data_IF_381495607504
#
_entry.id   IF_381495607504
#
_cell.length_a   1.000
_cell.length_b   1.000
_cell.length_c   1.000
_cell.angle_alpha   90.00
_cell.angle_beta   90.00
_cell.angle_gamma   90.00
#
_symmetry.space_group_name_H-M   'P 1'
#
loop_
_entity.id
_entity.type
_entity.pdbx_description
1 polymer ?
#
# COMPACT_ATOMS: atom_id res chain seq x y z
N UNK A 1 -17.59 3.63 -4.37
CA UNK A 1 -16.68 2.31 -3.97
C UNK A 1 -17.38 2.23 -2.45
N UNK A 2 -17.93 0.61 -2.55
CA UNK A 2 -18.06 0.91 -1.08
C UNK A 2 -17.02 -0.31 -0.15
N UNK A 3 -17.17 -0.07 0.94
CA UNK A 3 -15.97 -0.56 1.80
C UNK A 3 -14.44 0.49 1.49
N UNK A 4 -14.59 1.76 1.12
CA UNK A 4 -14.03 3.23 0.89
C UNK A 4 -12.47 3.50 2.18
N UNK A 5 -13.31 2.94 3.00
CA UNK A 5 -12.20 2.88 4.66
C UNK A 5 -11.48 1.83 5.07
N UNK A 6 -12.25 0.73 4.35
CA UNK A 6 -11.38 -0.71 3.90
C UNK A 6 -9.86 -0.81 3.45
N UNK A 7 -8.85 -1.98 3.80
CA UNK A 7 -7.67 -1.30 3.17
C UNK A 7 -7.92 -1.49 1.69
N UNK A 8 -8.73 -1.98 0.78
CA UNK A 8 -8.28 -1.72 -0.74
C UNK A 8 -8.73 -0.84 -1.47
N UNK A 9 -9.98 -0.37 -0.27
CA UNK A 9 -11.09 0.65 -0.79
C UNK A 9 -9.99 2.26 -0.92
N UNK A 10 -8.99 2.11 0.28
CA UNK A 10 -8.21 3.17 0.60
C UNK A 10 -6.77 3.31 -0.72
N UNK A 11 -6.42 2.29 -0.60
CA UNK A 11 -6.01 2.20 -1.51
C UNK A 11 -6.12 2.59 -3.20
N UNK A 12 -7.50 2.25 -3.44
CA UNK A 12 -8.10 2.42 -4.44
C UNK A 12 -8.64 4.06 -4.58
N UNK A 13 -9.04 4.84 -3.77
CA UNK A 13 -9.33 5.97 -3.21
C UNK A 13 -8.29 7.03 -3.54
N UNK A 14 -6.82 6.42 -3.18
CA UNK A 14 -5.77 7.33 -3.27
C UNK A 14 -5.53 7.41 -5.12
N UNK A 15 -5.53 5.71 -5.28
CA UNK A 15 -5.07 5.89 -7.12
C UNK A 15 -6.18 6.61 -7.78
N UNK A 16 -7.07 6.81 -7.63
CA UNK A 16 -8.66 7.31 -8.60
C UNK A 16 -8.04 8.25 -8.49
N UNK A 17 -7.78 9.45 -7.35
CA UNK A 17 -7.40 10.89 -7.13
C UNK A 17 -5.81 11.20 -7.67
N UNK A 18 -4.77 10.21 -8.18
CA UNK A 18 -3.90 10.33 -8.63
C UNK A 18 -4.22 10.29 -10.25
N UNK A 19 -5.44 9.44 -10.77
CA UNK A 19 -5.51 9.41 -12.24
C UNK A 19 -6.60 10.43 -12.44
N UNK A 20 -7.12 11.19 -11.41
CA UNK A 20 -7.53 12.55 -11.33
C UNK A 20 -8.91 12.31 -11.79
N UNK A 21 -9.81 11.48 -11.09
CA UNK A 21 -11.14 10.72 -11.00
C UNK A 21 -11.38 12.03 -9.94
N UNK A 22 -12.13 12.52 -9.61
CA UNK A 22 -12.68 13.49 -8.95
C UNK A 22 -14.38 13.62 -8.52
N UNK A 23 -15.04 12.55 -9.18
CA UNK A 23 -16.36 12.55 -8.56
C UNK A 23 -15.96 10.82 -7.92
N UNK A 24 -14.90 11.02 -6.70
CA UNK A 24 -15.52 9.50 -6.24
C UNK A 24 -15.85 9.39 -5.20
N UNK A 25 -17.15 8.56 -4.85
CA UNK A 25 -18.23 8.53 -3.93
C UNK A 25 -17.62 7.36 -2.85
N UNK A 26 -16.97 7.49 -1.50
CA UNK A 26 -16.88 6.35 -0.74
C UNK A 26 -18.11 6.17 0.14
N UNK A 27 -18.96 5.02 0.62
CA UNK A 27 -19.63 4.26 1.07
C UNK A 27 -18.48 3.08 1.73
N UNK A 28 -19.37 3.86 3.30
CA UNK A 28 -18.47 3.24 4.60
C UNK A 28 -19.84 2.34 5.88
N UNK A 29 -19.35 1.97 6.56
CA UNK A 29 -20.14 1.64 7.78
C UNK A 29 -20.88 2.24 8.32
N UNK A 30 -20.59 3.85 7.88
CA UNK A 30 -21.10 4.74 8.56
C UNK A 30 -21.76 5.59 7.55
N UNK A 31 -22.20 5.34 6.49
CA UNK A 31 -22.83 5.78 5.52
C UNK A 31 -24.37 5.19 5.78
N UNK A 32 -25.13 6.00 4.92
CA UNK A 32 -26.86 5.67 5.60
C UNK A 32 -27.22 4.63 4.14
N UNK A 33 -28.21 3.69 4.60
CA UNK A 33 -28.77 3.27 3.14
C UNK A 33 -29.52 4.37 2.09
N UNK A 34 -29.90 5.68 2.15
CA UNK A 34 -29.81 6.55 1.32
C UNK A 34 -28.97 7.03 0.56
N UNK A 35 -27.46 7.29 1.44
CA UNK A 35 -26.29 7.42 0.68
C UNK A 35 -25.93 6.70 -0.19
N UNK A 36 -26.28 5.32 0.16
CA UNK A 36 -25.90 4.03 -0.72
C UNK A 36 -26.70 3.85 -1.63
N UNK A 37 -28.00 4.14 -1.61
CA UNK A 37 -28.71 4.39 -2.63
C UNK A 37 -28.44 5.68 -3.94
N UNK A 38 -28.59 6.59 -3.49
CA UNK A 38 -27.98 7.85 -4.19
C UNK A 38 -26.78 7.37 -4.68
N UNK A 39 -25.94 7.02 -3.79
CA UNK A 39 -24.58 6.65 -4.96
C UNK A 39 -24.37 5.60 -5.89
N UNK A 40 -25.12 4.80 -5.76
CA UNK A 40 -25.41 3.46 -7.05
C UNK A 40 -26.62 3.92 -7.79
N UNK A 41 -27.37 4.94 -7.83
CA UNK A 41 -28.17 5.13 -8.63
C UNK A 41 -27.22 6.02 -9.54
N UNK A 42 -26.36 6.55 -9.35
CA UNK A 42 -25.74 7.71 -10.09
C UNK A 42 -24.45 7.53 -10.61
N UNK A 43 -23.89 6.33 -10.41
CA UNK A 43 -22.53 5.56 -10.48
C UNK A 43 -22.46 5.24 -11.49
N UNK A 44 -21.48 5.70 -12.73
CA UNK A 44 -20.87 5.31 -13.84
C UNK A 44 -20.35 4.08 -13.80
N UNK A 45 -19.80 3.66 -12.79
CA UNK A 45 -18.89 2.54 -12.00
C UNK A 45 -18.76 1.82 -10.74
N UNK A 46 -18.78 0.68 -10.29
CA UNK A 46 -19.36 0.55 -8.71
C UNK A 46 -18.03 -0.90 -8.63
N UNK A 47 -17.29 -0.49 -7.44
CA UNK A 47 -15.91 -1.07 -6.85
C UNK A 47 -16.53 -1.87 -5.59
N UNK A 48 -17.13 -2.84 -5.78
CA UNK A 48 -17.59 -3.21 -4.54
C UNK A 48 -16.85 -4.24 -3.79
N UNK A 49 -16.06 -3.53 -2.46
CA UNK A 49 -15.06 -3.81 -1.47
C UNK A 49 -15.40 -4.04 -0.32
N UNK A 50 -16.79 -3.87 -0.30
CA UNK A 50 -17.24 -4.04 1.55
C UNK A 50 -17.66 -5.42 1.83
N UNK A 51 -17.09 -5.72 2.90
CA UNK A 51 -17.08 -7.21 3.48
C UNK A 51 -16.74 -7.62 4.55
N UNK A 52 -17.60 -8.49 5.04
CA UNK A 52 -16.98 -9.03 6.58
C UNK A 52 -15.99 -10.37 6.60
N UNK A 53 -15.42 -10.57 6.82
CA UNK A 53 -14.04 -11.66 7.17
C UNK A 53 -13.69 -11.88 8.44
N UNK A 54 -13.98 -11.12 9.36
CA UNK A 54 -13.76 -11.31 10.51
C UNK A 54 -14.90 -11.10 11.49
N UNK A 55 -16.43 -11.64 11.65
CA UNK A 55 -17.45 -11.54 12.04
C UNK A 55 -17.62 -11.75 14.11
N UNK A 56 -18.28 -11.39 14.41
CA UNK A 56 -18.27 -11.66 16.02
C UNK A 56 -19.65 -12.71 15.83
N UNK A 57 -20.17 -12.98 14.92
CA UNK A 57 -21.50 -13.86 14.67
C UNK A 57 -21.09 -14.51 13.14
N UNK A 58 -21.36 -15.85 13.47
CA UNK A 58 -21.41 -16.55 12.20
C UNK A 58 -22.27 -16.34 11.16
N UNK A 59 -23.68 -15.37 11.61
CA UNK A 59 -24.45 -14.91 10.64
C UNK A 59 -24.30 -13.53 10.11
N UNK A 60 -23.49 -12.80 10.97
CA UNK A 60 -22.49 -11.82 9.97
C UNK A 60 -22.06 -11.67 8.42
N UNK A 61 -21.52 -13.29 8.52
CA UNK A 61 -20.96 -13.44 6.99
C UNK A 61 -22.07 -13.25 5.64
N UNK A 62 -23.22 -14.06 6.33
CA UNK A 62 -23.96 -13.83 4.94
C UNK A 62 -25.00 -12.63 4.92
N UNK A 63 -25.03 -11.81 6.27
CA UNK A 63 -25.75 -10.20 5.89
C UNK A 63 -24.43 -9.31 5.40
N UNK A 64 -23.40 -9.25 6.00
CA UNK A 64 -22.29 -8.35 5.45
C UNK A 64 -21.54 -9.12 3.74
N UNK A 65 -21.23 -10.08 3.22
CA UNK A 65 -21.44 -10.67 1.93
C UNK A 65 -22.15 -10.88 1.13
N UNK A 66 -23.35 -11.78 1.14
CA UNK A 66 -24.66 -12.31 0.45
C UNK A 66 -25.06 -10.71 0.41
N UNK A 67 -25.92 -10.64 1.76
CA UNK A 67 -27.04 -9.77 1.71
C UNK A 67 -26.64 -8.55 1.32
N UNK A 68 -25.52 -7.68 1.65
CA UNK A 68 -24.95 -6.46 1.08
C UNK A 68 -24.59 -6.14 -0.53
N UNK A 69 -24.43 -7.69 -1.07
CA UNK A 69 -23.53 -7.75 -2.61
C UNK A 69 -25.68 -7.61 -2.93
N UNK A 70 -26.10 -8.29 -2.58
CA UNK A 70 -27.85 -8.26 -2.97
C UNK A 70 -28.39 -7.25 -3.30
N UNK A 71 -28.27 -6.29 -2.44
CA UNK A 71 -28.98 -4.97 -1.93
C UNK A 71 -28.29 -3.97 -2.70
N UNK A 72 -26.84 -3.75 -3.32
CA UNK A 72 -26.47 -3.67 -4.24
C UNK A 72 -26.99 -3.65 -5.70
N UNK A 73 -26.88 -5.24 -6.00
CA UNK A 73 -27.79 -5.72 -7.05
C UNK A 73 -29.26 -5.21 -7.55
N UNK A 74 -29.99 -4.72 -6.52
CA UNK A 74 -31.12 -4.48 -6.48
C UNK A 74 -31.46 -3.29 -6.70
N UNK A 75 -30.53 -2.09 -5.90
CA UNK A 75 -30.37 -0.69 -6.01
C UNK A 75 -30.41 -0.59 -7.70
N UNK A 76 -28.95 -0.95 -8.34
CA UNK A 76 -28.98 -0.16 -9.27
C UNK A 76 -29.99 -0.83 -10.51
N UNK A 77 -30.91 -2.66 -10.24
CA UNK A 77 -31.54 -2.52 -10.64
C UNK A 77 -32.80 -1.85 -11.16
N UNK A 78 -33.34 -1.70 -9.37
CA UNK A 78 -34.28 -0.89 -9.58
C UNK A 78 -34.56 0.77 -10.03
N UNK A 79 -32.78 1.32 -10.18
CA UNK A 79 -32.77 2.64 -10.56
C UNK A 79 -32.42 2.26 -12.23
N UNK A 80 -32.49 1.15 -12.40
CA UNK A 80 -32.00 0.74 -14.26
C UNK A 80 -30.86 0.88 -14.24
N UNK A 81 -30.12 1.64 -13.69
CA UNK A 81 -28.09 1.55 -14.00
C UNK A 81 -27.42 0.23 -14.34
N UNK A 82 -27.21 0.42 -15.55
CA UNK A 82 -26.07 -0.62 -15.79
C UNK A 82 -24.40 -0.31 -15.68
N UNK A 83 -24.03 0.78 -14.46
CA UNK A 83 -22.78 0.63 -14.17
C UNK A 83 -22.06 -0.70 -13.68
N UNK A 84 -20.94 -1.04 -15.05
CA UNK A 84 -19.80 -1.73 -14.46
C UNK A 84 -19.33 -2.24 -12.85
N UNK A 85 -19.80 -3.44 -12.56
CA UNK A 85 -19.29 -3.57 -10.81
C UNK A 85 -18.28 -4.52 -10.64
N UNK A 86 -17.44 -4.57 -9.88
CA UNK A 86 -16.11 -5.12 -10.02
C UNK A 86 -16.50 -5.47 -8.34
N UNK A 87 -16.44 -6.92 -7.80
CA UNK A 87 -16.55 -7.62 -6.33
C UNK A 87 -15.32 -8.14 -6.15
N UNK A 88 -14.71 -7.39 -4.93
CA UNK A 88 -13.54 -8.04 -4.62
C UNK A 88 -14.14 -9.89 -3.28
N UNK A 89 -14.23 -10.28 -4.21
CA UNK A 89 -14.28 -12.16 -3.85
C UNK A 89 -12.94 -12.30 -3.16
N UNK A 90 -13.07 -13.76 -2.70
CA UNK A 90 -12.04 -14.46 -2.05
C UNK A 90 -11.50 -16.12 -2.58
N UNK A 91 -10.00 -16.65 -2.99
CA UNK A 91 -10.01 -18.24 -3.58
C UNK A 91 -11.01 -18.91 -2.35
N UNK A 92 -10.90 -18.37 -1.29
CA UNK A 92 -12.09 -19.24 -0.01
C UNK A 92 -13.38 -19.39 -0.42
N UNK A 93 -13.97 -18.68 -1.72
CA UNK A 93 -15.27 -18.64 -2.31
C UNK A 93 -15.29 -20.30 -3.04
N UNK A 94 -14.04 -20.74 -3.00
CA UNK A 94 -13.88 -22.70 -3.57
C UNK A 94 -14.22 -23.45 -2.25
N UNK A 95 -14.16 -22.70 -1.37
CA UNK A 95 -14.19 -23.98 0.04
C UNK A 95 -15.49 -23.69 0.76
N UNK A 96 -16.02 -24.96 1.43
CA UNK A 96 -17.05 -25.26 2.21
C UNK A 96 -17.15 -24.44 3.84
N UNK A 97 -16.85 -23.47 4.04
CA UNK A 97 -16.60 -23.21 5.51
C UNK A 97 -17.43 -21.73 5.11
N UNK A 98 -17.81 -21.58 6.66
CA UNK A 98 -19.05 -19.95 6.23
C UNK A 98 -18.71 -18.73 5.67
N UNK A 99 -17.27 -18.40 5.98
CA UNK A 99 -16.74 -17.40 4.83
C UNK A 99 -16.87 -17.47 3.26
N UNK A 100 -16.35 -18.80 3.02
CA UNK A 100 -16.29 -18.97 1.38
C UNK A 100 -17.85 -19.38 0.97
N UNK A 101 -18.65 -19.63 1.76
CA UNK A 101 -20.25 -19.84 1.19
C UNK A 101 -20.49 -18.36 0.77
N UNK A 102 -20.47 -17.49 1.91
CA UNK A 102 -20.71 -15.88 1.36
C UNK A 102 -20.31 -15.45 0.77
N UNK A 103 -19.28 -16.14 0.28
CA UNK A 103 -18.12 -15.26 -0.67
C UNK A 103 -19.00 -15.64 -2.66
N UNK A 104 -19.01 -16.52 -2.15
CA UNK A 104 -19.55 -17.62 -3.33
C UNK A 104 -21.18 -17.05 -3.44
N UNK A 105 -22.33 -17.25 -2.71
CA UNK A 105 -23.42 -16.65 -2.43
C UNK A 105 -23.20 -15.12 -3.40
N UNK A 106 -22.51 -14.18 -2.96
CA UNK A 106 -22.54 -12.92 -3.48
C UNK A 106 -21.75 -12.62 -4.88
N UNK A 107 -20.56 -13.82 -5.28
CA UNK A 107 -20.37 -14.07 -6.42
C UNK A 107 -21.78 -14.38 -6.92
N UNK A 108 -22.65 -15.45 -6.85
CA UNK A 108 -23.35 -15.72 -7.70
C UNK A 108 -25.18 -14.42 -8.08
N UNK A 109 -25.06 -13.97 -6.58
CA UNK A 109 -25.76 -12.41 -6.85
C UNK A 109 -25.05 -12.06 -7.79
N UNK A 110 -24.52 -11.69 -8.00
CA UNK A 110 -23.48 -10.24 -8.80
C UNK A 110 -23.38 -10.76 -9.99
N UNK A 111 -23.36 -12.19 -10.49
CA UNK A 111 -23.40 -12.76 -11.92
C UNK A 111 -24.77 -13.02 -12.25
N UNK A 112 -25.62 -13.12 -11.60
CA UNK A 112 -27.29 -13.35 -11.49
C UNK A 112 -27.33 -11.73 -12.30
N UNK A 113 -27.32 -10.84 -11.38
CA UNK A 113 -27.83 -9.52 -11.88
C UNK A 113 -26.93 -9.35 -13.10
N UNK A 114 -25.31 -9.44 -13.55
CA UNK A 114 -25.17 -8.78 -14.80
C UNK A 114 -25.68 -10.04 -15.64
N UNK A 115 -26.85 -11.38 -15.82
CA UNK A 115 -26.99 -11.58 -16.85
C UNK A 115 -28.71 -11.29 -17.36
N UNK A 116 -28.93 -10.68 -16.21
CA UNK A 116 -30.49 -10.13 -16.03
C UNK A 116 -30.26 -8.64 -16.77
N UNK A 117 -29.38 -7.94 -16.46
CA UNK A 117 -29.49 -6.41 -16.82
C UNK A 117 -28.87 -5.96 -17.79
N UNK A 118 -27.81 -7.12 -17.92
CA UNK A 118 -27.00 -6.95 -19.32
C UNK A 118 -25.73 -6.00 -18.80
N UNK A 119 -25.75 -5.70 -17.21
CA UNK A 119 -24.00 -4.85 -16.76
C UNK A 119 -23.16 -5.52 -16.95
N UNK A 120 -21.98 -5.18 -17.03
CA UNK A 120 -20.78 -5.73 -17.14
C UNK A 120 -20.41 -6.26 -15.60
N UNK A 121 -19.72 -7.28 -15.01
CA UNK A 121 -19.70 -7.51 -13.51
C UNK A 121 -18.52 -8.18 -14.08
N UNK A 122 -17.06 -8.06 -13.05
CA UNK A 122 -16.00 -8.29 -12.59
C UNK A 122 -16.09 -8.63 -11.11
N UNK A 123 -15.81 -10.62 -11.51
CA UNK A 123 -15.03 -10.93 -10.12
C UNK A 123 -13.91 -11.47 -10.06
N UNK A 124 -13.40 -10.71 -8.88
CA UNK A 124 -11.69 -11.32 -8.62
C UNK A 124 -11.63 -12.09 -6.75
N UNK A 125 -11.45 -13.38 -7.49
CA UNK A 125 -10.69 -14.33 -5.89
C UNK A 125 -9.34 -13.62 -5.89
N UNK A 126 -9.74 -13.06 -4.86
CA UNK A 126 -8.50 -12.64 -4.57
C UNK A 126 -7.85 -13.44 -3.37
N UNK A 127 -6.46 -14.00 -3.47
CA UNK A 127 -5.82 -14.61 -2.20
C UNK A 127 -5.12 -13.74 -1.53
N UNK A 128 -4.14 -13.46 -0.85
CA UNK A 128 -3.96 -12.89 0.83
C UNK A 128 -3.23 -11.31 0.34
N UNK A 129 -4.25 -10.37 0.48
CA UNK A 129 -3.74 -9.09 -0.69
C UNK A 129 -2.72 -8.50 0.53
N UNK A 130 -1.70 -7.94 0.45
CA UNK A 130 -1.01 -7.64 1.10
C UNK A 130 -0.37 -6.36 1.08
N UNK A 131 0.10 -5.11 1.51
CA UNK A 131 0.82 -3.80 1.38
C UNK A 131 0.54 -2.73 2.41
N UNK A 132 0.85 -1.80 2.54
CA UNK A 132 0.52 -0.41 3.08
C UNK A 132 -0.79 -0.68 3.78
N UNK A 133 -1.12 0.50 4.73
CA UNK A 133 -2.57 0.90 5.14
C UNK A 133 -3.13 -0.73 5.40
N UNK A 134 -2.76 -1.76 5.61
CA UNK A 134 -3.32 -3.57 6.13
C UNK A 134 -3.19 -3.32 7.69
N UNK A 135 -4.48 -3.39 8.05
CA UNK A 135 -4.72 -3.73 9.40
C UNK A 135 -3.84 -4.63 9.87
N UNK A 136 -2.66 -4.51 10.97
CA UNK A 136 -2.03 -5.58 11.81
C UNK A 136 -2.92 -6.32 12.81
N UNK A 137 -2.57 -7.11 13.08
CA UNK A 137 -3.04 -8.44 14.11
C UNK A 137 -4.19 -8.42 13.83
N UNK A 138 -5.46 -8.54 12.65
CA UNK A 138 -6.10 -8.74 11.74
C UNK A 138 -6.39 -9.84 11.23
N UNK A 139 -6.19 -9.66 9.56
CA UNK A 139 -6.53 -10.38 8.97
C UNK A 139 -5.09 -11.07 7.49
N UNK A 140 -3.62 -10.42 8.25
CA UNK A 140 -2.98 -10.56 7.34
C UNK A 140 -1.58 -10.76 8.33
N UNK A 141 -1.57 -11.62 7.86
CA UNK A 141 0.07 -12.51 8.62
C UNK A 141 1.24 -11.37 7.95
N UNK A 142 1.52 -11.02 6.49
CA UNK A 142 2.23 -9.86 6.42
C UNK A 142 2.00 -8.24 7.13
N UNK A 143 1.19 -8.17 7.59
CA UNK A 143 0.92 -7.13 7.97
C UNK A 143 1.16 -7.06 9.48
N UNK A 144 0.68 -8.07 10.38
CA UNK A 144 1.47 -8.84 11.62
C UNK A 144 2.58 -8.63 11.27
N UNK A 145 3.50 -9.35 11.09
CA UNK A 145 4.73 -9.70 10.94
C UNK A 145 5.73 -7.91 10.86
N UNK A 146 5.27 -7.45 9.57
CA UNK A 146 5.86 -6.12 9.28
C UNK A 146 5.45 -5.08 10.58
N UNK A 147 4.53 -5.05 11.29
CA UNK A 147 4.22 -3.90 12.36
C UNK A 147 4.76 -4.57 13.74
N UNK A 148 5.14 -6.02 13.95
CA UNK A 148 5.68 -6.80 14.87
C UNK A 148 7.29 -6.34 14.98
N UNK A 149 7.77 -6.82 13.48
CA UNK A 149 9.32 -6.72 13.40
C UNK A 149 9.85 -5.56 13.48
N UNK A 150 8.65 -4.55 12.99
CA UNK A 150 9.10 -2.87 12.91
C UNK A 150 9.62 -2.13 14.26
N UNK A 151 8.25 -2.94 15.23
CA UNK A 151 8.46 -2.58 16.88
C UNK A 151 9.01 -3.35 17.86
N UNK A 152 10.24 -4.25 17.32
CA UNK A 152 11.15 -4.94 18.11
C UNK A 152 9.51 -6.21 19.09
N UNK A 153 8.61 -6.34 18.30
CA UNK A 153 7.90 -7.46 18.88
C UNK A 153 7.40 -8.48 18.39
N UNK A 154 8.01 -9.75 19.24
CA UNK A 154 7.81 -11.39 18.52
C UNK A 154 7.13 -11.35 17.79
N UNK A 155 7.31 -12.59 17.40
CA UNK A 155 5.79 -12.86 16.19
C UNK A 155 6.17 -14.92 16.79
N UNK A 156 4.64 -14.83 16.40
CA UNK A 156 4.64 -16.41 17.05
C UNK A 156 4.58 -16.92 15.08
N UNK A 157 5.26 -18.17 15.13
CA UNK A 157 5.38 -18.82 13.95
C UNK A 157 4.84 -20.13 13.67
N UNK A 158 3.26 -21.08 13.91
CA UNK A 158 3.01 -22.25 14.49
C UNK A 158 3.55 -23.35 13.26
N UNK A 159 3.54 -23.00 11.67
CA UNK A 159 4.17 -23.91 10.81
C UNK A 159 5.15 -22.89 9.65
N UNK A 160 6.19 -23.33 9.87
CA UNK A 160 7.07 -22.34 9.05
C UNK A 160 6.98 -23.02 7.52
N UNK A 161 6.84 -24.16 7.26
CA UNK A 161 6.70 -24.89 6.26
C UNK A 161 4.72 -24.14 5.48
N UNK A 162 4.24 -23.86 6.12
CA UNK A 162 3.15 -23.22 5.62
C UNK A 162 2.91 -22.31 4.39
N UNK A 163 2.23 -23.16 3.04
CA UNK A 163 2.42 -22.39 2.34
C UNK A 163 1.01 -20.96 2.12
N UNK A 164 1.80 -20.27 1.68
CA UNK A 164 0.91 -18.69 1.52
C UNK A 164 0.98 -18.16 0.15
N UNK A 165 -0.02 -17.98 -0.44
CA UNK A 165 -0.04 -17.11 -1.80
C UNK A 165 -0.92 -15.62 -1.47
N UNK A 166 0.44 -14.98 -2.56
CA UNK A 166 -0.13 -13.80 -2.16
C UNK A 166 -0.04 -12.49 -3.02
N UNK A 167 -0.82 -11.49 -2.87
CA UNK A 167 -0.92 -10.64 -3.99
C UNK A 167 -1.17 -9.42 -3.57
N UNK A 168 -0.16 -8.35 -4.11
CA UNK A 168 0.44 -7.04 -3.36
C UNK A 168 -1.34 -5.84 -3.64
N UNK A 169 -1.20 -5.38 -2.75
CA UNK A 169 -2.45 -3.99 -3.13
C UNK A 169 -2.52 -3.02 -3.79
N UNK A 170 -1.14 -2.45 -4.15
CA UNK A 170 -1.43 -2.17 -5.68
C UNK A 170 -1.55 -2.45 -6.73
N UNK A 171 -0.79 -3.76 -7.48
CA UNK A 171 -1.19 -4.84 -8.38
C UNK A 171 -2.71 -5.20 -8.42
N UNK A 172 -3.12 -5.52 -6.90
CA UNK A 172 -4.82 -5.39 -7.13
C UNK A 172 -5.75 -4.08 -7.52
N UNK A 173 -5.13 -2.71 -7.18
CA UNK A 173 -5.76 -1.86 -7.62
C UNK A 173 -5.35 -1.39 -9.19
N UNK A 174 -4.27 -1.32 -9.80
CA UNK A 174 -3.99 -1.34 -11.04
C UNK A 174 -5.07 -2.50 -11.85
N UNK A 175 -4.97 -4.13 -11.19
CA UNK A 175 -6.31 -4.36 -12.20
C UNK A 175 -7.55 -3.71 -12.18
N UNK A 176 -7.86 -3.25 -11.17
CA UNK A 176 -9.49 -2.85 -10.81
C UNK A 176 -9.47 -1.38 -12.03
N UNK A 177 -8.37 -0.40 -11.57
CA UNK A 177 -8.96 0.64 -12.72
C UNK A 177 -8.35 0.63 -13.92
N UNK A 178 -7.47 -0.38 -14.29
CA UNK A 178 -7.31 -0.79 -15.84
C UNK A 178 -8.85 -1.12 -16.27
N UNK A 179 -10.06 -1.72 -15.88
CA UNK A 179 -10.60 -2.04 -16.45
C UNK A 179 -11.85 -0.58 -16.94
N UNK A 180 -11.34 1.00 -16.45
CA UNK A 180 -12.28 2.13 -16.38
C UNK A 180 -12.39 2.20 -17.83
N UNK A 181 -10.53 2.19 -18.48
CA UNK A 181 -10.18 2.21 -19.61
C UNK A 181 -10.12 1.22 -20.48
N UNK A 182 -9.91 -0.18 -19.72
CA UNK A 182 -10.20 -0.68 -20.79
C UNK A 182 -10.90 -2.27 -20.43
N UNK A 183 -12.11 -2.23 -20.61
CA UNK A 183 -13.09 -3.27 -20.13
C UNK A 183 -12.69 -4.93 -20.60
N UNK A 184 -12.71 -6.06 -19.40
CA UNK A 184 -12.09 -7.03 -20.07
C UNK A 184 -13.38 -7.62 -20.38
N UNK A 185 -14.02 -9.16 -20.70
CA UNK A 185 -14.56 -9.72 -20.69
C UNK A 185 -15.38 -10.00 -19.68
N UNK A 186 -17.15 -9.94 -19.26
CA UNK A 186 -17.70 -9.75 -18.30
C UNK A 186 -17.48 -11.56 -17.51
N UNK A 187 -17.27 -11.49 -16.10
CA UNK A 187 -17.18 -12.42 -15.03
C UNK A 187 -16.35 -12.61 -14.43
N UNK A 188 -15.06 -14.25 -14.04
CA UNK A 188 -14.30 -13.76 -13.71
C UNK A 188 -12.91 -13.56 -14.09
N UNK A 189 -12.56 -12.74 -13.42
CA UNK A 189 -10.76 -12.03 -13.65
C UNK A 189 -9.91 -12.20 -12.46
N UNK A 190 -8.44 -11.82 -13.36
CA UNK A 190 -7.65 -11.86 -12.45
C UNK A 190 -6.98 -10.63 -11.66
N UNK A 191 -5.99 -10.67 -10.90
CA UNK A 191 -5.12 -9.65 -10.22
C UNK A 191 -3.65 -10.67 -9.97
N UNK A 192 -2.57 -9.61 -10.67
CA UNK A 192 -1.45 -9.91 -10.06
C UNK A 192 -0.12 -9.42 -10.52
N UNK A 193 0.97 -9.77 -10.40
CA UNK A 193 2.01 -11.37 -10.16
C UNK A 193 1.06 -11.65 -8.85
N UNK A 194 0.59 -13.01 -8.89
CA UNK A 194 -0.01 -13.70 -7.51
C UNK A 194 2.15 -14.39 -7.27
N UNK A 195 1.91 -14.50 -5.49
CA UNK A 195 3.58 -15.01 -4.93
C UNK A 195 3.23 -16.01 -4.27
N UNK A 196 3.95 -17.06 -5.00
CA UNK A 196 3.91 -18.12 -3.55
C UNK A 196 5.37 -18.19 -2.54
N UNK A 197 4.89 -18.13 -1.48
CA UNK A 197 6.07 -18.11 -0.20
C UNK A 197 5.35 -19.35 0.67
N UNK A 198 6.49 -19.68 1.84
CA UNK A 198 5.57 -20.27 2.85
C UNK A 198 5.71 -19.10 4.11
N UNK A 199 5.20 -19.39 5.19
CA UNK A 199 5.17 -18.31 6.55
C UNK A 199 6.58 -17.86 7.28
N UNK A 200 7.44 -18.94 6.89
CA UNK A 200 9.16 -19.23 7.31
C UNK A 200 9.46 -17.55 6.54
N UNK A 201 9.38 -18.35 5.39
CA UNK A 201 10.02 -17.53 4.38
C UNK A 201 9.60 -15.32 4.69
N UNK A 202 8.41 -15.23 4.93
CA UNK A 202 8.06 -14.33 4.78
C UNK A 202 8.56 -13.76 5.98
N UNK A 203 8.33 -14.52 6.89
CA UNK A 203 9.31 -13.91 8.13
C UNK A 203 10.35 -13.66 8.45
N UNK A 204 11.43 -14.74 7.49
CA UNK A 204 12.85 -14.23 7.26
C UNK A 204 12.95 -13.21 6.53
N UNK A 205 12.37 -12.82 5.60
CA UNK A 205 12.21 -11.91 4.64
C UNK A 205 12.20 -10.48 5.49
N UNK A 206 10.92 -10.46 5.97
CA UNK A 206 11.16 -9.29 6.93
C UNK A 206 11.63 -8.69 8.30
N UNK A 207 12.46 -9.80 8.44
CA UNK A 207 13.66 -10.06 9.53
C UNK A 207 14.45 -9.25 9.04
N UNK A 208 15.31 -9.80 7.54
CA UNK A 208 15.86 -9.24 7.20
C UNK A 208 16.09 -7.72 7.05
N UNK A 209 14.85 -6.90 6.47
CA UNK A 209 14.67 -5.99 6.20
C UNK A 209 14.99 -5.19 7.40
N UNK A 210 14.53 -5.77 8.68
CA UNK A 210 14.89 -5.03 10.00
C UNK A 210 16.08 -4.51 10.22
N UNK A 211 16.66 -5.83 10.26
CA UNK A 211 18.79 -6.32 9.81
C UNK A 211 19.52 -5.25 9.17
N UNK A 212 18.74 -5.13 7.90
CA UNK A 212 19.52 -4.39 7.23
C UNK A 212 19.88 -2.65 7.98
N UNK A 213 19.12 -2.35 8.25
CA UNK A 213 19.50 -1.11 9.61
C UNK A 213 20.63 -1.13 10.34
N UNK A 214 21.12 -2.44 10.47
CA UNK A 214 22.27 -2.29 11.82
C UNK A 214 23.60 -2.95 10.77
N UNK A 215 22.88 -4.15 9.57
CA UNK A 215 23.72 -4.39 8.82
C UNK A 215 24.79 -3.70 8.22
N UNK A 216 23.65 -2.33 7.34
CA UNK A 216 23.98 -2.00 5.97
C UNK A 216 23.93 -2.69 4.87
N UNK A 217 23.27 -3.83 4.97
CA UNK A 217 23.21 -5.25 4.06
C UNK A 217 21.56 -4.92 3.30
N UNK A 218 21.26 -4.50 2.48
CA UNK A 218 20.14 -4.18 1.57
C UNK A 218 19.36 -5.57 0.79
N UNK A 219 18.58 -6.34 0.51
CA UNK A 219 18.71 -7.17 -0.17
C UNK A 219 18.21 -6.76 -1.35
N UNK A 220 17.74 -7.63 -2.38
CA UNK A 220 17.22 -6.83 -3.87
C UNK A 220 15.67 -6.22 -3.96
N UNK A 221 15.47 -5.41 -3.28
CA UNK A 221 14.61 -4.62 -2.81
C UNK A 221 13.99 -3.91 -4.07
N UNK A 222 14.52 -4.15 -5.79
CA UNK A 222 13.42 -3.52 -6.69
C UNK A 222 12.66 -4.12 -7.24
N UNK A 223 12.14 -5.38 -7.32
CA UNK A 223 11.26 -6.05 -8.01
C UNK A 223 10.59 -6.97 -7.48
N UNK A 224 9.81 -7.60 -7.95
CA UNK A 224 8.91 -9.01 -7.64
C UNK A 224 8.65 -8.56 -5.75
N UNK A 225 7.98 -9.99 -5.05
CA UNK A 225 7.79 -10.36 -3.98
C UNK A 225 8.35 -9.25 -2.93
N UNK A 226 9.78 -9.43 -3.01
CA UNK A 226 10.71 -8.99 -2.33
C UNK A 226 10.89 -7.02 -2.55
N UNK A 227 10.23 -6.37 -3.14
CA UNK A 227 9.80 -5.35 -3.41
C UNK A 227 8.77 -4.44 -2.81
N UNK A 228 7.76 -5.93 -3.11
CA UNK A 228 6.39 -5.11 -2.24
C UNK A 228 6.39 -5.27 -0.94
N UNK A 229 6.83 -6.57 -0.56
CA UNK A 229 7.27 -6.64 1.75
C UNK A 229 8.04 -5.57 2.09
N UNK A 230 9.25 -5.18 0.77
CA UNK A 230 10.41 -4.07 1.71
C UNK A 230 9.11 -2.83 1.95
N UNK A 231 8.41 -2.71 0.64
CA UNK A 231 7.59 -1.01 1.03
C UNK A 231 6.51 -1.24 1.71
N UNK A 232 5.92 -2.42 1.92
CA UNK A 232 4.99 -2.87 3.17
C UNK A 232 5.60 -2.54 4.48
N UNK A 233 6.90 -3.40 4.59
CA UNK A 233 7.66 -2.99 6.22
C UNK A 233 7.86 -1.76 6.39
N UNK A 234 8.35 -0.97 5.61
CA UNK A 234 8.78 0.47 5.33
C UNK A 234 7.41 1.18 5.43
N UNK A 235 6.64 0.73 5.43
CA UNK A 235 4.95 1.36 5.72
C UNK A 235 4.15 1.63 7.27
N UNK A 236 5.38 0.06 7.27
CA UNK A 236 4.56 -0.37 9.08
C UNK A 236 5.73 0.65 9.94
N UNK A 237 6.69 1.38 9.80
CA UNK A 237 8.02 1.80 10.49
C UNK A 237 7.19 2.58 11.66
N UNK A 238 7.02 2.81 12.45
CA UNK A 238 6.55 4.37 13.24
C UNK A 238 7.42 5.74 12.84
N UNK A 239 7.34 6.60 13.35
CA UNK A 239 7.67 7.81 12.78
C UNK A 239 8.95 8.17 13.10
N UNK A 240 9.37 7.48 14.44
CA UNK A 240 10.17 7.61 15.25
C UNK A 240 11.90 6.96 14.63
N UNK A 241 11.16 5.35 14.25
CA UNK A 241 11.97 5.02 13.15
C UNK A 241 11.95 5.27 11.60
N UNK A 242 11.77 6.19 10.98
CA UNK A 242 12.51 6.96 9.81
C UNK A 242 13.59 7.50 9.96
N UNK A 243 14.26 7.56 10.66
CA UNK A 243 15.94 8.14 11.16
C UNK A 243 16.88 7.50 11.70
N UNK A 244 17.77 6.97 11.52
CA UNK A 244 18.61 5.84 12.70
C UNK A 244 19.97 6.71 12.28
N UNK A 245 20.97 6.44 13.06
CA UNK A 245 22.57 6.72 12.81
C UNK A 245 23.17 5.75 12.42
N UNK A 246 24.11 5.60 11.93
CA UNK A 246 25.23 4.69 11.58
C UNK A 246 26.54 4.81 12.12
N UNK A 247 27.41 4.36 12.11
CA UNK A 247 28.95 3.73 12.48
C UNK A 247 29.60 4.48 11.87
N UNK A 248 30.02 5.78 12.70
CA UNK A 248 31.26 6.70 12.29
C UNK A 248 32.35 6.26 12.40
N UNK A 249 33.49 5.79 11.47
CA UNK A 249 35.09 5.32 11.71
C UNK A 249 35.53 6.46 11.75
N UNK A 250 36.07 7.05 12.63
CA UNK A 250 37.16 8.08 12.84
C UNK A 250 38.62 8.16 13.28
N UNK A 251 39.29 8.72 12.03
CA UNK A 251 40.93 8.40 12.34
C UNK A 251 41.57 9.73 11.50
N UNK A 252 42.63 10.10 11.98
CA UNK A 252 43.61 11.44 11.55
C UNK A 252 43.36 11.70 10.33
N UNK A 253 42.86 10.93 9.09
CA UNK A 253 42.90 11.20 7.66
C UNK A 253 41.20 12.08 7.60
N UNK A 254 40.36 11.59 8.82
CA UNK A 254 38.63 12.14 8.60
C UNK A 254 38.07 11.19 8.93
N UNK A 255 36.51 10.93 8.47
CA UNK A 255 35.44 10.09 8.78
C UNK A 255 35.26 9.34 7.51
N UNK A 256 34.73 8.12 7.92
CA UNK A 256 34.25 6.90 6.96
C UNK A 256 32.86 6.26 7.46
N UNK A 257 31.73 6.84 7.15
CA UNK A 257 30.32 5.91 7.12
C UNK A 257 30.07 5.14 6.49
N UNK A 258 29.91 3.73 6.16
CA UNK A 258 29.00 3.48 5.21
C UNK A 258 27.54 3.97 5.66
N UNK A 259 26.68 3.85 4.23
CA UNK A 259 25.89 4.08 3.94
C UNK A 259 25.03 2.77 3.29
N UNK A 260 25.04 2.20 2.93
CA UNK A 260 24.45 1.28 2.26
C UNK A 260 25.43 -0.38 1.65
N UNK A 261 24.93 -1.33 1.81
CA UNK A 261 25.80 -2.30 0.54
C UNK A 261 24.79 -3.38 0.31
N UNK A 262 24.93 -3.60 -0.95
CA UNK A 262 23.51 -3.51 -1.77
C UNK A 262 24.26 -5.06 -2.69
N UNK A 263 24.26 -5.97 -2.97
CA UNK A 263 24.80 -7.24 -3.80
C UNK A 263 24.58 -6.74 -5.33
N UNK A 264 22.98 -6.24 -5.62
CA UNK A 264 22.83 -5.74 -7.34
C UNK A 264 22.02 -4.85 -7.21
N UNK A 265 21.42 -3.68 -6.80
CA UNK A 265 20.81 -2.59 -6.90
C UNK A 265 20.55 -1.48 -6.31
N UNK A 266 19.66 -0.27 -7.24
CA UNK A 266 19.13 0.54 -6.67
C UNK A 266 20.29 1.22 -7.14
N UNK A 267 20.08 2.86 -7.08
CA UNK A 267 20.45 4.01 -7.68
C UNK A 267 21.09 5.08 -6.48
N UNK A 268 22.78 5.24 -6.69
CA UNK A 268 22.91 5.81 -5.77
C UNK A 268 22.87 7.49 -6.56
N UNK A 269 22.56 8.44 -5.85
CA UNK A 269 22.73 10.12 -6.12
C UNK A 269 23.29 11.01 -5.57
N UNK A 270 23.72 12.04 -5.82
CA UNK A 270 23.98 13.15 -4.90
C UNK A 270 23.27 14.66 -5.65
N UNK A 271 22.59 15.23 -4.61
CA UNK A 271 22.21 16.68 -5.15
C UNK A 271 23.09 17.58 -4.24
N UNK A 272 22.53 18.59 -4.51
CA UNK A 272 23.03 19.81 -4.08
C UNK A 272 21.40 20.82 -3.52
N UNK A 273 21.44 21.82 -2.35
CA UNK A 273 20.53 22.70 -2.80
C UNK A 273 21.04 23.79 -2.31
N UNK A 274 20.26 25.10 -2.62
CA UNK A 274 20.93 26.49 -1.85
C UNK A 274 20.39 26.58 -1.01
N UNK A 275 20.76 27.85 -0.12
CA UNK A 275 19.89 28.08 1.01
C UNK A 275 18.40 28.44 1.08
N UNK A 276 17.37 27.97 1.80
CA UNK A 276 15.94 28.51 1.74
C UNK A 276 15.31 27.33 1.01
N UNK A 277 16.16 26.52 -0.06
CA UNK A 277 15.38 26.11 -1.35
C UNK A 277 14.92 24.60 -1.06
N UNK A 278 13.57 24.05 -1.28
CA UNK A 278 12.70 22.65 -0.39
C UNK A 278 13.00 21.72 -1.98
N UNK A 279 13.15 20.37 -1.93
CA UNK A 279 13.34 19.87 -3.01
C UNK A 279 12.43 18.32 -2.58
N UNK A 280 11.74 17.72 -3.21
CA UNK A 280 10.54 16.77 -3.19
C UNK A 280 9.19 17.20 -3.59
N UNK A 281 8.24 17.66 -2.12
CA UNK A 281 7.04 18.16 -2.13
C UNK A 281 6.23 16.90 -3.24
N UNK A 282 6.55 15.22 -2.53
CA UNK A 282 5.93 14.10 -3.47
C UNK A 282 5.85 13.04 -2.50
N UNK A 283 4.83 12.12 -3.02
CA UNK A 283 5.28 10.58 -2.27
C UNK A 283 5.50 9.46 -3.12
N UNK A 284 5.58 7.95 -3.04
CA UNK A 284 5.74 6.97 -3.24
C UNK A 284 4.92 6.19 -2.77
N UNK A 285 4.77 5.00 -3.95
CA UNK A 285 4.18 3.80 -3.91
C UNK A 285 5.21 2.91 -3.55
N UNK A 286 5.83 2.49 -3.76
CA UNK A 286 6.63 1.25 -3.52
C UNK A 286 8.37 1.77 -3.81
N UNK A 287 8.85 2.95 -4.24
CA UNK A 287 10.12 3.25 -4.35
C UNK A 287 10.15 4.24 -2.83
N UNK A 288 11.25 3.77 -2.70
CA UNK A 288 11.93 4.04 -1.45
C UNK A 288 13.30 4.68 -1.43
N UNK A 289 13.25 5.88 -0.69
CA UNK A 289 15.20 6.43 -1.05
C UNK A 289 15.21 6.76 0.21
N UNK A 290 16.88 6.91 0.39
CA UNK A 290 17.89 6.97 1.64
C UNK A 290 18.53 8.17 1.69
N UNK A 291 18.17 9.32 2.22
CA UNK A 291 19.12 10.23 2.35
C UNK A 291 20.44 10.54 3.10
N UNK A 292 21.14 10.54 3.12
CA UNK A 292 22.28 11.40 4.24
C UNK A 292 22.69 12.57 3.80
N UNK A 293 22.78 13.87 4.76
CA UNK A 293 23.15 15.20 4.52
C UNK A 293 24.97 14.72 4.46
N UNK A 294 25.65 15.33 3.32
CA UNK A 294 27.13 15.27 3.74
C UNK A 294 27.43 16.29 4.33
N UNK A 295 26.98 17.79 3.78
CA UNK A 295 27.31 19.24 4.14
C UNK A 295 25.83 19.84 4.10
N UNK A 296 25.97 20.77 5.34
CA UNK A 296 24.60 21.81 5.27
C UNK A 296 23.29 21.17 6.92
N UNK A 297 22.66 21.94 6.64
CA UNK A 297 21.41 21.46 7.44
C UNK A 297 20.57 21.29 7.03
N UNK A 298 19.59 20.10 7.10
CA UNK A 298 18.71 19.71 5.90
C UNK A 298 17.50 19.48 7.54
N UNK A 299 15.66 20.46 7.24
CA UNK A 299 15.34 19.83 7.54
C UNK A 299 14.29 19.06 6.80
N UNK A 300 13.64 18.03 7.27
CA UNK A 300 12.70 17.23 6.52
C UNK A 300 11.16 16.75 7.32
N UNK A 301 10.17 17.35 6.18
CA UNK A 301 9.31 17.48 5.81
C UNK A 301 8.17 15.67 5.98
N UNK A 302 7.54 15.19 7.19
CA UNK A 302 6.93 14.14 6.14
C UNK A 302 5.13 13.64 6.49
N UNK A 303 4.04 14.03 5.94
CA UNK A 303 2.77 13.50 5.85
C UNK A 303 2.43 12.21 5.27
N UNK A 304 1.62 12.07 6.12
CA UNK A 304 0.69 10.67 6.16
C UNK A 304 -0.26 11.01 4.97
N UNK A 305 -0.51 10.45 3.74
CA UNK A 305 -1.18 10.97 2.58
C UNK A 305 -2.84 10.48 3.00
N UNK A 306 -3.19 9.84 4.07
CA UNK A 306 -4.68 8.81 4.54
C UNK A 306 -4.95 10.01 5.93
N UNK A 307 -4.13 10.14 6.90
CA UNK A 307 -4.25 10.47 8.42
C UNK A 307 -4.25 12.03 8.27
N UNK A 308 -2.93 12.21 7.47
CA UNK A 308 -2.63 13.77 7.42
C UNK A 308 -1.51 14.01 9.15
N UNK A 309 -1.47 12.78 9.47
CA UNK A 309 -0.18 13.08 10.33
C UNK A 309 1.01 13.21 10.05
N UNK A 310 1.61 14.73 10.75
CA UNK A 310 2.93 15.24 10.59
C UNK A 310 3.94 14.14 10.98
N UNK A 311 5.06 14.30 10.93
CA UNK A 311 6.17 14.20 11.72
C UNK A 311 7.55 15.18 10.68
N UNK A 312 8.33 15.72 11.19
CA UNK A 312 8.80 16.95 10.83
C UNK A 312 10.61 16.07 11.51
N UNK A 313 11.75 16.45 11.14
CA UNK A 313 13.26 16.05 11.69
C UNK A 313 14.13 16.98 11.13
N UNK A 314 15.29 17.21 11.57
CA UNK A 314 16.20 18.13 11.70
C UNK A 314 17.51 16.74 11.52
N UNK A 315 18.56 17.23 10.32
CA UNK A 315 20.03 16.40 10.84
C UNK A 315 21.03 17.17 10.13
N UNK A 316 22.11 16.97 10.11
CA UNK A 316 23.25 18.17 9.48
C UNK A 316 24.29 17.04 9.33
N UNK A 317 25.23 17.79 8.09
CA UNK A 317 26.62 17.04 7.65
C UNK A 317 27.35 16.18 8.95
N UNK A 318 27.94 15.61 8.38
CA UNK A 318 28.68 14.49 9.44
C UNK A 318 28.31 14.16 10.77
N UNK A 319 26.51 14.08 10.93
CA UNK A 319 26.43 13.52 12.07
C UNK A 319 26.16 11.91 11.71
N UNK A 320 26.17 11.48 10.17
CA UNK A 320 26.02 9.62 10.09
C UNK A 320 24.86 9.20 10.11
N UNK A 321 23.96 10.15 9.97
CA UNK A 321 22.32 10.20 10.54
C UNK A 321 21.81 9.81 8.89
N UNK A 322 20.77 8.81 8.69
CA UNK A 322 19.90 8.50 7.22
C UNK A 322 18.49 9.05 7.64
N UNK A 323 18.15 9.27 6.52
CA UNK A 323 16.27 9.67 6.75
C UNK A 323 16.15 8.89 5.35
N UNK A 324 14.78 7.97 6.16
CA UNK A 324 14.29 7.16 5.13
C UNK A 324 12.79 7.43 4.56
N UNK A 325 12.45 7.63 2.94
CA UNK A 325 11.26 8.14 2.51
C UNK A 325 10.30 7.05 3.06
N UNK A 326 8.91 6.94 3.27
CA UNK A 326 8.07 5.92 3.61
C UNK A 326 6.84 5.71 2.78
N UNK A 327 6.78 4.48 2.01
CA UNK A 327 5.53 4.46 0.95
C UNK A 327 4.44 5.67 1.85
N UNK A 328 3.86 5.86 0.67
CA UNK A 328 2.30 6.72 1.71
C UNK A 328 2.53 8.22 2.60
N UNK A 329 3.57 8.74 2.30
CA UNK A 329 3.81 9.84 3.23
C UNK A 329 4.56 10.40 2.25
N UNK A 330 3.86 11.96 1.52
CA UNK A 330 4.38 13.44 1.47
C UNK A 330 5.70 13.29 1.99
N UNK A 331 6.91 13.64 1.13
CA UNK A 331 7.93 14.27 2.28
C UNK A 331 8.47 15.31 1.09
N UNK A 332 9.30 15.98 2.07
CA UNK A 332 10.15 17.00 1.25
C UNK A 332 11.53 17.48 2.24
N UNK A 333 12.44 18.14 1.60
CA UNK A 333 13.54 18.51 2.15
C UNK A 333 14.05 19.59 2.16
N UNK A 334 14.81 21.03 2.95
CA UNK A 334 14.53 21.96 2.60
C UNK A 334 16.04 22.20 3.77
N UNK A 335 16.70 22.80 2.88
CA UNK A 335 18.15 23.73 2.94
C UNK A 335 17.61 24.50 4.11
N UNK A 336 18.06 24.37 5.58
CA UNK A 336 17.62 25.10 6.99
C UNK A 336 19.42 25.97 7.05
N UNK A 337 20.30 25.63 6.04
CA UNK A 337 21.54 26.45 6.84
C UNK A 337 21.85 27.20 5.67
N UNK A 338 22.65 28.63 5.89
CA UNK A 338 23.39 29.13 5.14
C UNK A 338 24.40 29.17 4.04
N UNK A 339 24.93 28.22 4.11
CA UNK A 339 25.44 27.25 2.90
C UNK A 339 24.79 26.47 2.10
N UNK A 340 25.50 25.95 1.00
CA UNK A 340 25.35 25.22 0.32
C UNK A 340 25.18 24.27 0.53
N UNK A 341 24.22 23.64 0.42
CA UNK A 341 23.50 21.74 1.16
C UNK A 341 23.52 20.71 0.18
N UNK A 342 24.78 19.49 0.90
CA UNK A 342 25.05 18.05 -0.47
C UNK A 342 24.39 17.01 0.44
N UNK A 343 23.81 16.69 -0.38
CA UNK A 343 23.10 15.50 0.32
C UNK A 343 23.40 13.78 -0.93
N UNK A 344 23.21 12.60 -0.07
CA UNK A 344 23.43 11.47 -0.99
C UNK A 344 22.09 11.00 -0.74
N UNK A 345 21.76 9.96 -1.95
CA UNK A 345 20.28 9.79 -2.08
C UNK A 345 20.96 8.30 -2.70
N UNK A 346 20.33 7.35 -2.21
CA UNK A 346 19.97 6.49 -2.85
C UNK A 346 18.00 5.86 -3.04
N UNK A 347 18.26 5.16 -4.01
CA UNK A 347 16.48 4.74 -4.26
C UNK A 347 16.97 3.61 -5.20
N UNK A 348 15.53 2.63 -4.71
CA UNK A 348 15.42 1.05 -4.40
C UNK A 348 15.40 1.09 -5.77
N UNK A 349 14.96 1.29 -6.96
CA UNK A 349 14.75 1.61 -8.46
C UNK A 349 15.77 2.60 -9.34
N UNK A 350 16.10 2.40 -10.38
CA UNK A 350 16.71 3.02 -11.46
C UNK A 350 15.27 4.27 -11.90
N UNK A 351 15.73 5.10 -11.88
CA UNK A 351 14.56 6.29 -12.21
C UNK A 351 14.32 6.34 -13.39
N UNK A 352 13.12 5.67 -14.03
CA UNK A 352 11.97 5.43 -15.09
C UNK A 352 11.37 6.65 -15.24
N UNK A 353 11.47 7.96 -16.27
CA UNK A 353 10.72 8.84 -16.88
C UNK A 353 9.52 8.36 -17.07
N UNK A 354 9.26 7.66 -17.83
CA UNK A 354 7.81 7.13 -18.36
C UNK A 354 6.72 6.60 -17.46
N UNK A 355 7.58 6.06 -16.69
CA UNK A 355 6.67 5.57 -15.09
C UNK A 355 7.47 6.06 -14.22
N UNK A 356 7.33 6.94 -13.62
CA UNK A 356 7.83 7.39 -12.27
C UNK A 356 6.96 7.04 -10.79
N UNK A 357 7.18 5.96 -9.89
CA UNK A 357 6.58 6.34 -8.69
C UNK A 357 7.05 7.86 -8.43
N UNK A 358 6.33 8.86 -8.61
CA UNK A 358 6.62 9.52 -7.83
C UNK A 358 5.31 10.95 -8.06
N UNK A 359 4.46 11.18 -7.47
CA UNK A 359 2.68 11.76 -7.59
C UNK A 359 3.54 12.97 -6.46
N UNK A 360 2.95 14.25 -6.98
CA UNK A 360 3.03 15.67 -6.65
C UNK A 360 2.26 15.52 -5.43
N UNK A 361 2.74 16.14 -4.35
CA UNK A 361 1.41 16.61 -3.53
C UNK A 361 2.67 17.39 -1.67
N UNK A 362 2.07 18.24 -1.42
CA UNK A 362 2.58 19.09 -0.70
C UNK A 362 2.82 18.63 0.90
N UNK A 363 3.50 18.26 1.55
CA UNK A 363 3.87 18.23 2.72
C UNK A 363 2.54 19.00 3.71
N UNK A 364 3.29 20.39 3.48
CA UNK A 364 1.94 21.57 4.41
C UNK A 364 1.62 21.69 3.30
N UNK A 365 -0.20 21.66 2.98
CA UNK A 365 -1.28 22.23 1.94
C UNK A 365 -0.57 23.57 1.88
#
# INVERSE_FOLDING_TARGET
ITGADGFIGRNLSVRLGELGYTDVVGITLESSPADLQAALSGAGFVFHLAGVNRPKDISEFAEGNTGLTETVCRILAEAGNKAPVVLSSSTQAALDNPYGVSKREAEDALLAHGKATGAPVYVYRLTNVFGKWSRPNYNSAVATFCNNIARGIDITINDPAAPVKLVYVDDVVEAFVGLLTKPEASGFVTAGPEYDTTVGQLADTIRGFAASRASMITDRVGTGLVRALYSTYLSFLPPEAFAYSVVKHSDPRGDFVEMLKTPDCGQFSYFTSHPGVTRGEHYHHTKTEKFMVLKGTAHFGFRQIVTGELHELVTKGGEGRIVETVPGWTHNITNIGDDEMIVMLWANEIFDREKPDTFAMKVKP
#
